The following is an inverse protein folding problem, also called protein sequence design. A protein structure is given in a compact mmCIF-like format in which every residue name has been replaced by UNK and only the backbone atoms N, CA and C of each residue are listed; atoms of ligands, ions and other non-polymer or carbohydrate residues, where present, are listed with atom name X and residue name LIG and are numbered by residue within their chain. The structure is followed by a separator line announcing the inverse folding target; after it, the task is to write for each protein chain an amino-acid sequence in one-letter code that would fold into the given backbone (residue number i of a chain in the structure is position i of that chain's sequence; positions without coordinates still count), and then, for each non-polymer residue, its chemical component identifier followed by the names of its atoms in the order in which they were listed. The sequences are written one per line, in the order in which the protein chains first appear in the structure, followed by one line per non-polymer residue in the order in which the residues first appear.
data_IF_185909905474
#
_entry.id   IF_185909905474
#
_cell.length_a   1.000
_cell.length_b   1.000
_cell.length_c   1.000
_cell.angle_alpha   90.00
_cell.angle_beta   90.00
_cell.angle_gamma   90.00
#
_symmetry.space_group_name_H-M   'P 1'
#
loop_
_entity.id
_entity.type
_entity.pdbx_description
1 polymer ?
#
# COMPACT_ATOMS: atom_id res chain seq x y z
N UNK A 1 12.39 15.79 1.16
CA UNK A 1 11.15 14.65 0.96
C UNK A 1 9.93 15.28 0.47
N UNK A 2 9.61 14.66 -0.87
CA UNK A 2 8.76 14.97 -1.76
C UNK A 2 6.84 15.06 -0.73
N UNK A 3 7.44 14.72 0.16
CA UNK A 3 5.97 14.80 0.88
C UNK A 3 5.98 15.23 2.60
N UNK A 4 5.43 15.65 3.28
CA UNK A 4 5.46 15.68 4.93
C UNK A 4 4.23 15.47 5.71
N UNK A 5 4.44 15.18 6.89
CA UNK A 5 3.51 14.00 7.18
C UNK A 5 2.76 15.13 8.07
N UNK A 6 1.37 15.20 8.25
CA UNK A 6 0.34 16.28 9.26
C UNK A 6 -0.40 15.36 10.76
N UNK A 7 0.06 15.74 11.81
CA UNK A 7 -0.56 15.40 13.06
C UNK A 7 -1.00 16.30 13.70
N UNK A 8 -2.89 15.71 13.66
CA UNK A 8 -3.43 16.58 15.19
C UNK A 8 -3.66 15.99 16.11
N UNK A 9 -3.89 16.47 17.70
CA UNK A 9 -4.62 15.31 18.70
C UNK A 9 -6.09 14.95 18.86
N UNK A 10 -6.69 15.48 17.46
CA UNK A 10 -7.95 15.30 17.22
C UNK A 10 -8.19 13.96 16.37
N UNK A 11 -6.88 13.58 15.93
CA UNK A 11 -6.62 12.20 15.04
C UNK A 11 -5.95 11.35 15.30
N UNK A 12 -5.46 10.24 15.90
CA UNK A 12 -4.37 9.26 16.44
C UNK A 12 -4.75 8.11 15.00
N UNK A 13 -2.91 7.89 14.69
CA UNK A 13 -3.13 7.14 14.19
C UNK A 13 -3.21 5.61 15.42
N UNK A 14 -4.13 4.45 15.09
CA UNK A 14 -4.36 3.28 15.59
C UNK A 14 -3.12 1.93 14.77
N UNK A 15 -2.58 2.60 14.11
CA UNK A 15 -1.41 1.06 13.36
C UNK A 15 -0.69 2.36 12.56
N UNK A 16 0.63 1.74 11.87
CA UNK A 16 1.71 2.08 10.98
C UNK A 16 1.70 2.98 9.62
N UNK A 17 0.68 4.12 10.29
CA UNK A 17 0.34 5.26 9.26
C UNK A 17 0.49 6.26 9.34
N UNK A 18 0.31 7.22 9.01
CA UNK A 18 0.13 8.96 9.02
C UNK A 18 -1.24 9.56 9.06
N UNK A 19 -2.02 10.40 9.46
CA UNK A 19 -3.12 11.15 9.50
C UNK A 19 -3.38 11.01 8.15
N UNK A 20 -2.55 12.10 8.15
CA UNK A 20 -2.25 13.39 6.59
C UNK A 20 -0.64 13.27 5.84
N UNK A 21 -1.26 13.32 4.79
CA UNK A 21 0.46 13.67 4.10
C UNK A 21 0.13 14.51 2.89
N UNK A 22 0.98 15.97 3.08
CA UNK A 22 0.68 16.53 2.11
C UNK A 22 2.03 17.21 1.36
N UNK A 23 1.66 17.30 -0.20
CA UNK A 23 2.70 17.06 -0.99
C UNK A 23 3.83 18.52 -1.01
N UNK A 24 5.20 18.58 -1.26
CA UNK A 24 6.03 19.70 -0.80
C UNK A 24 6.98 19.60 -2.08
N UNK A 25 7.11 18.68 -2.99
CA UNK A 25 7.54 18.50 -4.37
C UNK A 25 7.55 17.51 -4.90
N UNK A 26 8.25 17.54 -6.35
CA UNK A 26 7.73 16.12 -7.19
C UNK A 26 6.82 16.74 -8.16
N UNK A 27 6.45 15.14 -8.54
CA UNK A 27 4.79 15.15 -9.35
C UNK A 27 4.10 14.03 -8.97
N UNK A 28 2.93 14.41 -9.02
CA UNK A 28 1.20 13.56 -8.85
C UNK A 28 1.90 12.00 -9.77
N UNK A 29 1.85 10.89 -8.95
CA UNK A 29 1.80 9.93 -10.02
C UNK A 29 0.49 8.93 -9.41
N UNK A 30 0.00 8.80 -10.05
CA UNK A 30 -1.56 7.59 -9.32
C UNK A 30 -0.96 6.15 -9.94
N UNK A 31 -1.50 5.68 -9.11
CA UNK A 31 -0.92 3.80 -9.16
C UNK A 31 -2.42 2.99 -9.01
N UNK A 32 -2.43 2.45 -10.23
CA UNK A 32 -3.75 1.82 -10.42
C UNK A 32 -3.27 0.59 -9.16
N UNK A 33 -4.68 -0.13 -8.72
CA UNK A 33 -4.59 -1.20 -7.67
C UNK A 33 -3.50 -2.22 -8.21
N UNK A 34 -2.96 -2.80 -7.75
CA UNK A 34 -1.77 -3.87 -7.71
C UNK A 34 -2.43 -4.86 -6.33
N UNK A 35 -2.45 -6.30 -7.54
CA UNK A 35 -2.75 -7.64 -6.61
C UNK A 35 -1.95 -8.37 -6.83
N UNK A 36 -1.51 -9.97 -6.12
CA UNK A 36 -0.21 -10.47 -5.54
C UNK A 36 -0.34 -11.29 -7.12
N UNK A 37 -0.23 -10.56 -8.14
CA UNK A 37 0.75 -11.37 -9.50
C UNK A 37 1.97 -11.15 -9.59
N UNK A 38 3.12 -11.89 -10.30
CA UNK A 38 4.14 -11.54 -10.65
C UNK A 38 4.26 -11.69 -12.62
N UNK A 39 5.15 -10.82 -12.55
CA UNK A 39 5.29 -10.38 -14.35
C UNK A 39 4.94 -11.10 -15.27
N UNK A 40 4.60 -12.32 -14.91
CA UNK A 40 4.42 -13.13 -16.10
C UNK A 40 2.63 -13.68 -15.84
N UNK A 41 2.06 -12.59 -15.00
CA UNK A 41 0.29 -12.62 -14.62
C UNK A 41 -0.25 -13.94 -13.71
N UNK A 42 1.08 -14.87 -12.93
CA UNK A 42 0.69 -15.88 -12.21
C UNK A 42 0.27 -15.41 -10.80
N UNK A 43 -0.73 -16.28 -10.05
CA UNK A 43 -1.13 -15.68 -8.54
C UNK A 43 0.29 -16.29 -7.55
N UNK A 44 0.34 -14.94 -7.06
CA UNK A 44 1.50 -15.66 -5.88
C UNK A 44 0.93 -15.57 -4.51
N UNK A 45 1.05 -16.61 -3.88
CA UNK A 45 0.65 -16.96 -2.62
C UNK A 45 -0.81 -17.31 -2.07
N UNK A 46 -1.02 -18.06 -3.07
CA UNK A 46 -2.96 -18.42 -3.18
C UNK A 46 -3.21 -18.86 -2.07
N UNK A 47 -3.75 -18.26 -1.21
CA UNK A 47 -4.28 -18.65 0.17
C UNK A 47 -3.48 -18.14 1.40
N UNK A 48 -2.91 -17.15 1.25
CA UNK A 48 -1.55 -16.86 1.57
C UNK A 48 -1.12 -15.24 1.90
N UNK A 49 -2.21 -14.74 2.51
CA UNK A 49 -2.17 -13.21 2.42
C UNK A 49 -0.85 -12.06 2.49
N UNK A 50 0.03 -13.04 3.72
CA UNK A 50 1.58 -12.57 3.62
C UNK A 50 2.26 -12.33 2.61
N UNK A 51 2.21 -13.62 1.93
CA UNK A 51 3.15 -13.76 1.06
C UNK A 51 2.03 -12.75 -0.51
N UNK A 52 0.64 -13.06 -0.35
CA UNK A 52 0.29 -11.91 -1.36
C UNK A 52 0.88 -10.37 -1.12
N UNK A 53 0.40 -9.67 0.62
CA UNK A 53 0.92 -8.52 0.33
C UNK A 53 2.44 -8.39 0.42
N UNK A 54 3.31 -9.34 0.14
CA UNK A 54 4.55 -8.97 -0.21
C UNK A 54 4.84 -8.87 -1.16
N UNK A 55 4.42 -9.33 -2.20
CA UNK A 55 3.92 -9.62 -4.27
C UNK A 55 3.23 -8.22 -4.23
N UNK A 56 2.44 -7.57 -4.01
CA UNK A 56 1.80 -6.36 -3.72
C UNK A 56 2.62 -5.24 -3.64
N UNK A 57 3.28 -5.23 -2.71
CA UNK A 57 4.38 -4.29 -2.22
C UNK A 57 5.64 -4.32 -3.36
N UNK A 58 5.63 -5.46 -3.72
CA UNK A 58 7.07 -5.22 -5.07
C UNK A 58 6.46 -4.40 -6.59
N UNK A 59 5.19 -5.02 -6.65
CA UNK A 59 4.37 -4.60 -7.61
C UNK A 59 4.88 -2.90 -7.41
N UNK A 60 4.56 -2.46 -6.17
CA UNK A 60 4.39 -0.65 -6.12
C UNK A 60 5.52 -0.18 -6.29
N UNK A 61 6.43 -1.37 -5.79
CA UNK A 61 8.27 -0.66 -5.79
C UNK A 61 8.52 -0.41 -7.11
N UNK A 62 8.03 -1.80 -8.20
CA UNK A 62 8.25 -1.85 -9.48
C UNK A 62 8.14 -0.93 -10.41
N UNK A 63 6.75 0.02 -9.83
CA UNK A 63 5.97 1.20 -10.67
C UNK A 63 6.90 2.45 -9.96
N UNK A 64 7.02 2.70 -8.62
CA UNK A 64 7.76 3.59 -8.33
C UNK A 64 8.91 3.46 -9.28
N UNK A 65 9.78 2.71 -8.97
CA UNK A 65 11.41 2.76 -9.77
C UNK A 65 10.83 3.23 -11.20
N UNK A 66 10.17 2.46 -11.60
CA UNK A 66 10.15 3.03 -13.15
C UNK A 66 9.50 4.35 -13.29
N UNK A 67 9.05 5.44 -12.38
CA UNK A 67 9.15 6.43 -12.51
C UNK A 67 10.19 7.46 -11.31
N UNK A 68 11.08 7.08 -11.13
CA UNK A 68 12.43 7.56 -10.75
C UNK A 68 11.87 7.68 -9.00
N UNK A 69 11.02 6.73 -8.60
CA UNK A 69 11.31 6.96 -6.72
C UNK A 69 11.16 5.03 -6.67
N UNK A 70 11.07 5.45 -5.34
CA UNK A 70 10.42 3.94 -4.35
C UNK A 70 9.53 4.29 -3.47
N UNK A 71 9.32 2.80 -2.42
CA UNK A 71 8.15 3.12 -1.50
C UNK A 71 7.77 4.29 -0.50
N UNK A 72 9.17 4.92 -0.53
CA UNK A 72 9.30 6.36 0.39
C UNK A 72 8.31 7.29 0.02
N UNK A 73 8.40 7.26 -1.42
CA UNK A 73 7.39 8.34 -2.11
C UNK A 73 6.09 8.44 -2.05
N UNK A 74 5.62 7.11 -1.54
CA UNK A 74 4.07 7.08 -1.15
C UNK A 74 3.30 7.87 -0.18
N UNK A 75 2.65 8.80 -0.84
CA UNK A 75 1.56 9.84 0.27
C UNK A 75 0.70 9.16 0.70
N UNK A 76 0.15 7.93 -0.09
CA UNK A 76 -1.47 7.48 0.29
C UNK A 76 -1.71 6.08 -0.32
N UNK A 77 -1.79 5.40 0.55
CA UNK A 77 -2.08 4.04 -0.20
C UNK A 77 -3.32 3.75 0.16
N UNK A 78 -4.69 2.93 -0.64
CA UNK A 78 -5.90 2.48 -0.29
C UNK A 78 -5.70 0.94 -0.55
N UNK A 79 -5.96 0.13 0.87
CA UNK A 79 -5.96 -1.16 0.84
C UNK A 79 -6.84 -1.84 0.79
N UNK A 80 -7.94 -2.70 -0.31
CA UNK A 80 -8.94 -3.23 -0.05
C UNK A 80 -8.51 -4.59 0.51
N UNK A 81 -8.90 -5.67 1.19
CA UNK A 81 -8.60 -7.36 1.65
C UNK A 81 -10.39 -7.71 1.75
N UNK A 82 -10.45 -8.70 1.63
CA UNK A 82 -11.42 -9.91 1.36
C UNK A 82 -11.80 -10.55 2.62
N UNK A 83 -11.01 -10.26 3.89
CA UNK A 83 -11.28 -10.90 5.41
C UNK A 83 -10.81 -10.08 6.51
N UNK A 84 -11.64 -9.33 7.23
CA UNK A 84 -11.11 -8.68 8.34
C UNK A 84 -9.72 -9.35 8.74
N UNK A 85 -10.26 -10.79 9.66
CA UNK A 85 -9.15 -11.08 9.85
C UNK A 85 -7.57 -11.21 8.99
N UNK A 86 -7.33 -11.25 8.24
CA UNK A 86 -6.50 -10.69 7.32
C UNK A 86 -5.54 -9.40 7.69
N UNK A 87 -6.35 -8.15 8.35
CA UNK A 87 -6.21 -7.35 8.67
C UNK A 87 -4.29 -6.99 9.18
N UNK A 88 -4.40 -8.27 10.44
CA UNK A 88 -2.70 -7.93 10.95
C UNK A 88 -1.64 -8.14 10.15
N UNK A 89 -2.08 -9.52 9.55
CA UNK A 89 -1.05 -9.55 8.65
C UNK A 89 -0.30 -8.60 7.85
N UNK A 90 -1.47 -8.07 6.97
CA UNK A 90 -1.43 -6.83 5.64
C UNK A 90 -0.77 -5.95 6.84
N UNK A 91 -0.86 -5.67 7.93
CA UNK A 91 -0.38 -4.63 8.80
C UNK A 91 0.94 -5.15 8.98
N UNK A 92 1.18 -5.86 9.41
CA UNK A 92 2.96 -6.74 9.93
C UNK A 92 3.59 -6.31 8.68
N UNK A 93 2.97 -6.92 6.88
CA UNK A 93 3.98 -6.75 6.19
C UNK A 93 4.02 -5.42 5.21
N UNK A 94 3.00 -4.74 5.56
CA UNK A 94 3.39 -2.89 5.23
C UNK A 94 4.68 -2.40 6.56
N UNK A 95 4.18 -2.69 7.71
CA UNK A 95 5.77 -2.34 8.46
C UNK A 95 7.03 -2.58 8.51
N UNK A 96 6.72 -4.21 7.52
CA UNK A 96 8.64 -4.62 6.94
C UNK A 96 8.76 -4.28 6.23
N UNK A 97 7.87 -2.96 5.19
CA UNK A 97 8.25 -2.59 3.91
C UNK A 97 8.67 -1.01 4.23
N UNK A 98 7.75 -0.39 5.01
CA UNK A 98 7.48 1.18 5.05
C UNK A 98 8.78 1.44 6.31
N UNK A 99 9.77 2.01 6.04
CA UNK A 99 10.84 2.25 7.09
C UNK A 99 10.82 3.97 6.80
N UNK A 100 10.85 4.70 7.90
CA UNK A 100 11.07 6.30 7.61
C UNK A 100 9.55 6.64 7.93
N UNK A 101 9.59 7.50 6.79
CA UNK A 101 8.15 8.28 6.34
C UNK A 101 7.04 7.21 5.94
N UNK A 102 5.43 6.80 7.08
CA UNK A 102 4.30 6.04 6.76
C UNK A 102 3.79 7.06 5.53
N UNK A 103 2.92 6.62 4.77
CA UNK A 103 1.71 7.46 3.76
C UNK A 103 0.83 7.26 5.15
N UNK A 104 -0.01 8.25 4.23
CA UNK A 104 -1.50 8.25 4.50
C UNK A 104 -2.33 6.86 4.44
N UNK A 105 -3.29 6.10 4.90
CA UNK A 105 -3.36 5.15 4.88
C UNK A 105 -5.42 4.77 5.48
N UNK A 106 -5.88 3.71 4.13
CA UNK A 106 -7.28 3.54 4.52
C UNK A 106 -7.50 2.04 4.28
N UNK A 107 -8.24 1.24 5.07
CA UNK A 107 -8.04 -0.12 4.48
C UNK A 107 -9.44 -0.06 4.78
N UNK A 108 -9.95 -1.11 3.30
CA UNK A 108 -11.33 -1.53 3.45
C UNK A 108 -11.89 -2.52 3.41
N UNK A 109 -12.91 -3.33 4.28
CA UNK A 109 -12.85 -5.04 3.78
C UNK A 109 -13.82 -4.73 2.53
N UNK A 110 -13.85 -5.65 1.37
CA UNK A 110 -14.43 -5.68 0.48
C UNK A 110 -15.02 -6.76 0.60
N UNK A 111 -16.12 -7.21 -0.33
CA UNK A 111 -17.20 -8.59 -0.59
C UNK A 111 -16.30 -9.51 -1.64
N UNK A 112 -14.93 -9.18 -2.73
CA UNK A 112 -14.61 -10.01 -3.47
C UNK A 112 -13.66 -8.92 -4.11
N UNK A 113 -12.46 -9.07 -4.60
CA UNK A 113 -11.69 -8.79 -5.52
C UNK A 113 -11.79 -9.58 -7.03
N UNK A 114 -11.29 -9.03 -8.14
CA UNK A 114 -11.65 -9.40 -9.38
C UNK A 114 -11.44 -10.92 -10.19
N UNK A 115 -10.80 -11.64 -8.87
CA UNK A 115 -10.72 -12.61 -8.62
C UNK A 115 -10.05 -13.20 -7.89
N UNK A 116 -11.57 -14.59 -7.39
CA UNK A 116 -11.54 -15.45 -5.85
C UNK A 116 -10.53 -15.50 -5.34
N UNK A 117 -8.87 -15.92 -6.07
CA UNK A 117 -7.40 -15.56 -5.01
C UNK A 117 -7.46 -15.08 -4.91
N UNK A 118 -7.39 -13.72 -5.45
CA UNK A 118 -6.56 -12.50 -4.70
C UNK A 118 -7.29 -12.06 -3.13
N UNK A 119 -6.24 -11.73 -1.76
CA UNK A 119 -7.21 -11.58 -0.78
C UNK A 119 -6.74 -10.18 -0.42
N UNK A 120 -6.22 -9.54 -1.47
CA UNK A 120 -6.21 -8.04 -0.94
C UNK A 120 -5.66 -7.12 -2.49
N UNK A 121 -5.76 -6.46 -2.22
CA UNK A 121 -4.96 -5.12 -3.92
C UNK A 121 -4.94 -4.03 -2.92
N UNK A 122 -4.00 -2.63 -3.28
CA UNK A 122 -4.00 -1.40 -2.65
C UNK A 122 -3.50 -0.93 -3.87
N UNK A 123 -4.04 0.50 -3.80
CA UNK A 123 -3.82 1.38 -5.07
C UNK A 123 -3.37 2.73 -3.85
N UNK A 124 -2.30 3.73 -4.42
CA UNK A 124 -1.36 4.54 -4.14
C UNK A 124 -1.61 5.74 -5.38
N UNK A 125 -0.73 6.77 -4.23
CA UNK A 125 -0.53 8.28 -4.65
C UNK A 125 0.75 8.34 -4.22
N UNK A 126 1.68 8.96 -5.26
CA UNK A 126 2.89 9.38 -4.57
C UNK A 126 3.35 10.22 -4.93
N UNK A 127 4.36 11.33 -4.79
CA UNK A 127 5.18 11.93 -5.14
C UNK A 127 6.57 12.28 -5.83
N UNK A 128 6.75 11.90 -7.11
CA UNK A 128 8.38 11.51 -7.54
C UNK A 128 8.71 12.81 -8.63
#
# INVERSE_FOLDING_TARGET
MPFSTIATPEAKPVANYKIATRMEGGRLLYISGQVAWDAAGNIVGKGDVRAQARQVFENLRGVLRAAGGDLANLMKITTYITRLEDFPAVAQARGEVFQGELPASTLIVVKSLFHPDFLLEIEGVASV
#
